data_IF_331726848421
#
_entry.id   IF_331726848421
#
_cell.length_a   1.000
_cell.length_b   1.000
_cell.length_c   1.000
_cell.angle_alpha   90.00
_cell.angle_beta   90.00
_cell.angle_gamma   90.00
#
_symmetry.space_group_name_H-M   'P 1'
#
loop_
_entity.id
_entity.type
_entity.pdbx_description
1 polymer ?
#
# COMPACT_ATOMS: atom_id res chain seq x y z
N UNK A 1 59.60 -47.17 -16.14
CA UNK A 1 59.32 -45.33 -16.19
C UNK A 1 58.50 -45.34 -14.98
N UNK A 2 58.92 -44.26 -14.22
CA UNK A 2 58.51 -43.63 -13.31
C UNK A 2 57.36 -42.13 -13.48
N UNK A 3 55.93 -42.39 -12.88
CA UNK A 3 55.29 -41.32 -12.94
C UNK A 3 55.42 -40.29 -12.08
N UNK A 4 55.83 -39.30 -11.56
CA UNK A 4 55.49 -38.40 -10.64
C UNK A 4 53.99 -38.02 -10.25
N UNK A 5 53.42 -38.68 -9.03
CA UNK A 5 52.45 -38.29 -8.17
C UNK A 5 52.99 -36.62 -7.65
N UNK A 6 52.63 -35.74 -8.06
CA UNK A 6 52.27 -34.21 -7.48
C UNK A 6 51.40 -34.29 -6.25
N UNK A 7 51.49 -34.07 -5.05
CA UNK A 7 50.79 -33.93 -4.31
C UNK A 7 50.15 -32.56 -4.37
N UNK A 8 48.88 -32.18 -4.24
CA UNK A 8 48.67 -30.95 -4.07
C UNK A 8 48.14 -30.55 -2.49
N UNK A 9 48.57 -29.90 -2.20
CA UNK A 9 48.32 -29.51 -0.72
C UNK A 9 47.17 -28.84 -0.68
N UNK A 10 46.30 -28.76 -0.15
CA UNK A 10 45.01 -28.39 0.54
C UNK A 10 45.50 -26.97 1.32
N UNK A 11 44.35 -25.97 1.07
CA UNK A 11 44.87 -24.57 1.66
C UNK A 11 43.94 -24.88 3.08
N UNK A 12 45.12 -24.23 3.83
CA UNK A 12 44.41 -24.37 5.46
C UNK A 12 43.14 -23.87 5.23
N UNK A 13 42.17 -24.04 6.38
CA UNK A 13 40.72 -23.94 6.63
C UNK A 13 41.20 -22.32 7.61
N UNK A 14 40.89 -21.24 7.25
CA UNK A 14 40.66 -20.27 8.36
C UNK A 14 39.67 -20.44 9.22
N UNK A 15 39.86 -20.66 10.36
CA UNK A 15 38.93 -20.68 11.61
C UNK A 15 38.34 -19.13 11.50
N UNK A 16 37.65 -19.69 11.02
CA UNK A 16 36.29 -17.88 11.30
C UNK A 16 35.82 -18.48 12.70
N UNK A 17 36.17 -17.21 13.26
CA UNK A 17 35.45 -17.47 14.59
C UNK A 17 34.26 -17.20 14.85
N UNK A 18 33.25 -18.20 15.40
CA UNK A 18 32.42 -18.28 15.90
C UNK A 18 31.27 -17.10 15.62
N UNK A 19 31.72 -16.05 16.76
CA UNK A 19 31.05 -14.58 17.15
C UNK A 19 30.72 -13.71 15.66
N UNK A 20 31.64 -14.35 14.77
CA UNK A 20 31.13 -13.06 13.33
C UNK A 20 30.01 -14.03 12.62
N UNK A 21 29.75 -15.78 12.44
CA UNK A 21 29.14 -16.00 12.07
C UNK A 21 27.49 -15.60 12.56
N UNK A 22 27.52 -15.94 13.86
CA UNK A 22 26.38 -15.29 15.08
C UNK A 22 25.37 -13.96 14.73
N UNK A 23 26.72 -12.64 14.21
CA UNK A 23 26.22 -11.31 13.82
C UNK A 23 26.00 -11.19 12.47
N UNK A 24 25.97 -12.11 11.38
CA UNK A 24 25.54 -12.39 10.56
C UNK A 24 24.19 -12.83 10.32
N UNK A 25 24.24 -14.23 10.81
CA UNK A 25 23.75 -15.05 10.64
C UNK A 25 21.96 -14.37 11.45
N UNK A 26 22.22 -13.73 12.53
CA UNK A 26 21.32 -13.33 13.27
C UNK A 26 20.09 -12.35 12.77
N UNK A 27 21.30 -10.88 12.10
CA UNK A 27 20.29 -10.15 11.27
C UNK A 27 20.10 -10.31 9.93
N UNK A 28 20.07 -11.40 9.13
CA UNK A 28 19.78 -11.88 7.98
C UNK A 28 18.42 -12.74 8.70
N UNK A 29 18.19 -13.72 9.59
CA UNK A 29 17.47 -14.49 9.74
C UNK A 29 15.81 -13.64 10.64
N UNK A 30 16.51 -12.56 10.81
CA UNK A 30 15.46 -11.95 11.91
C UNK A 30 14.41 -10.98 10.84
N UNK A 31 15.09 -10.66 9.44
CA UNK A 31 14.47 -9.93 8.47
C UNK A 31 13.76 -10.90 7.55
N UNK A 32 14.40 -12.21 7.21
CA UNK A 32 14.18 -13.22 6.44
C UNK A 32 13.09 -14.12 7.03
N UNK A 33 12.25 -13.98 8.44
CA UNK A 33 11.62 -14.35 9.33
C UNK A 33 10.29 -13.35 8.95
N UNK A 34 10.47 -11.70 8.94
CA UNK A 34 9.39 -10.90 9.21
C UNK A 34 8.67 -10.88 8.00
N UNK A 35 10.01 -11.02 6.62
CA UNK A 35 9.90 -11.03 4.78
C UNK A 35 8.51 -12.34 5.18
N UNK A 36 9.02 -13.39 5.52
CA UNK A 36 8.36 -15.16 5.27
C UNK A 36 6.80 -14.57 6.15
N UNK A 37 6.72 -14.42 7.22
CA UNK A 37 5.47 -14.27 7.75
C UNK A 37 4.55 -12.82 7.68
N UNK A 38 5.18 -12.21 6.70
CA UNK A 38 3.96 -10.82 5.86
C UNK A 38 3.93 -12.04 4.47
N UNK A 39 4.08 -12.42 3.74
CA UNK A 39 4.18 -13.54 2.78
C UNK A 39 2.89 -14.17 3.23
N UNK A 40 3.30 -14.98 4.10
CA UNK A 40 2.08 -16.22 4.72
C UNK A 40 0.83 -15.39 4.97
N UNK A 41 0.98 -14.24 5.50
CA UNK A 41 -0.68 -13.45 5.79
C UNK A 41 -0.77 -12.54 4.66
N UNK A 42 -0.33 -12.59 3.21
CA UNK A 42 -0.93 -11.84 2.41
C UNK A 42 -1.20 -13.08 1.82
N UNK A 43 -0.95 -14.49 1.71
CA UNK A 43 -1.48 -15.60 0.89
C UNK A 43 -2.87 -16.16 1.88
N UNK A 44 -2.91 -15.97 3.14
CA UNK A 44 -3.77 -16.18 3.61
C UNK A 44 -4.76 -15.55 3.23
N UNK A 45 -4.61 -14.33 3.67
CA UNK A 45 -5.77 -12.78 3.04
C UNK A 45 -5.71 -13.47 1.67
N UNK A 46 -5.49 -13.48 0.90
CA UNK A 46 -5.85 -13.92 -0.79
C UNK A 46 -6.68 -14.99 -0.89
N UNK A 47 -6.40 -15.87 0.14
CA UNK A 47 -7.33 -17.65 0.22
C UNK A 47 -8.53 -17.01 0.55
N UNK A 48 -8.47 -15.75 1.58
CA UNK A 48 -9.93 -15.50 2.34
C UNK A 48 -10.59 -15.21 1.07
N UNK A 49 -10.22 -14.04 0.20
CA UNK A 49 -11.09 -13.58 -0.22
C UNK A 49 -11.43 -13.90 -1.66
N UNK A 50 -10.35 -15.12 -1.82
CA UNK A 50 -10.96 -15.90 -2.92
C UNK A 50 -11.99 -16.74 -2.72
N UNK A 51 -12.47 -17.30 -1.96
CA UNK A 51 -13.98 -17.82 -1.43
C UNK A 51 -14.89 -16.86 -1.70
N UNK A 52 -15.42 -15.73 -2.10
CA UNK A 52 -16.15 -14.92 -1.97
C UNK A 52 -16.46 -14.71 -4.09
N UNK A 53 -17.82 -15.32 -4.67
CA UNK A 53 -18.31 -15.15 -5.66
C UNK A 53 -18.10 -13.73 -6.21
N UNK A 54 -18.02 -13.63 -7.44
CA UNK A 54 -17.76 -12.84 -8.33
C UNK A 54 -19.35 -12.18 -8.57
N UNK A 55 -20.05 -10.87 -8.14
CA UNK A 55 -20.81 -10.24 -8.88
C UNK A 55 -21.34 -10.44 -10.58
N UNK A 56 -22.22 -11.11 -10.55
CA UNK A 56 -22.55 -10.36 -12.31
C UNK A 56 -23.05 -8.93 -11.72
N UNK A 57 -23.41 -8.01 -13.56
CA UNK A 57 -24.09 -6.41 -13.44
C UNK A 57 -25.29 -6.84 -12.69
N UNK A 58 -26.22 -7.83 -12.66
CA UNK A 58 -27.86 -7.42 -12.42
C UNK A 58 -27.53 -8.53 -10.50
N UNK A 59 -26.50 -8.81 -10.16
CA UNK A 59 -26.07 -9.11 -9.07
C UNK A 59 -25.72 -7.57 -8.06
N UNK A 60 -24.94 -6.90 -8.91
CA UNK A 60 -24.36 -5.54 -8.35
C UNK A 60 -25.89 -4.33 -8.14
N UNK A 61 -27.25 -4.48 -8.94
CA UNK A 61 -27.96 -3.92 -8.82
C UNK A 61 -28.89 -4.25 -8.10
N UNK A 62 -29.12 -5.61 -7.81
CA UNK A 62 -30.04 -6.46 -6.54
C UNK A 62 -29.19 -5.79 -5.73
N UNK A 63 -27.80 -5.86 -5.29
CA UNK A 63 -27.47 -5.87 -3.67
C UNK A 63 -27.14 -3.88 -3.57
N UNK A 64 -27.39 -3.60 -4.92
CA UNK A 64 -27.72 -2.03 -4.76
C UNK A 64 -29.01 -1.33 -4.11
N UNK A 65 -29.98 -2.20 -4.50
CA UNK A 65 -31.79 -1.57 -3.75
C UNK A 65 -31.16 -2.37 -2.95
N UNK A 66 -31.36 -3.52 -2.43
CA UNK A 66 -30.79 -4.08 -0.86
C UNK A 66 -30.35 -2.67 0.17
N UNK A 67 -29.27 -2.40 -0.26
CA UNK A 67 -28.43 -1.45 0.28
C UNK A 67 -29.12 -0.07 0.34
N UNK A 68 -29.63 0.44 -0.25
CA UNK A 68 -30.46 1.18 -0.36
C UNK A 68 -31.76 1.41 0.29
N UNK A 69 -32.24 0.27 0.16
CA UNK A 69 -33.69 0.14 0.86
C UNK A 69 -33.75 -0.15 2.61
N UNK A 70 -32.12 -0.65 2.90
CA UNK A 70 -31.73 -0.94 4.44
C UNK A 70 -31.25 0.48 4.81
N UNK A 71 -30.35 1.34 4.51
CA UNK A 71 -30.45 2.51 4.46
C UNK A 71 -31.40 3.67 4.72
N UNK A 72 -32.79 3.30 3.91
CA UNK A 72 -34.45 4.22 4.37
C UNK A 72 -34.83 3.42 5.51
N UNK A 73 -34.44 2.16 5.54
CA UNK A 73 -34.89 2.14 6.45
C UNK A 73 -34.51 1.99 8.13
N UNK A 74 -33.35 2.33 7.83
CA UNK A 74 -32.59 2.86 8.89
C UNK A 74 -32.90 4.58 9.55
N UNK A 75 -32.65 5.39 8.34
CA UNK A 75 -33.28 6.38 8.54
C UNK A 75 -34.66 7.16 8.88
N UNK A 76 -35.59 5.72 8.93
CA UNK A 76 -37.02 5.77 9.01
C UNK A 76 -37.05 5.24 10.91
N UNK A 77 -36.35 4.72 10.90
CA UNK A 77 -36.29 3.74 12.39
C UNK A 77 -35.35 5.11 13.61
N UNK A 78 -34.43 5.69 12.99
CA UNK A 78 -33.89 6.98 13.78
C UNK A 78 -34.12 8.62 14.02
N UNK A 79 -35.83 8.94 12.92
CA UNK A 79 -36.57 9.61 12.78
C UNK A 79 -37.62 9.03 13.79
N UNK A 80 -38.34 8.63 13.68
CA UNK A 80 -40.11 8.30 14.36
C UNK A 80 -39.84 7.48 15.55
N UNK A 81 -40.31 8.14 16.84
CA UNK A 81 -40.03 8.11 17.64
C UNK A 81 -41.36 7.14 18.57
N UNK A 82 -42.12 7.23 17.84
CA UNK A 82 -43.92 6.97 17.79
C UNK A 82 -44.08 5.85 16.71
N UNK A 83 -43.49 4.63 16.58
CA UNK A 83 -43.77 3.48 15.46
C UNK A 83 -44.47 2.50 16.26
N UNK A 84 -45.74 1.54 15.40
CA UNK A 84 -46.19 0.15 15.96
C UNK A 84 -45.45 -0.44 16.03
N UNK A 85 -45.05 -1.54 17.19
CA UNK A 85 -44.33 -2.45 17.38
C UNK A 85 -44.31 -3.80 16.01
N UNK A 86 -45.18 -3.79 15.16
CA UNK A 86 -44.95 -4.47 13.80
C UNK A 86 -44.21 -3.95 12.44
N UNK A 87 -44.38 -2.75 13.18
CA UNK A 87 -43.65 -2.03 11.69
C UNK A 87 -42.23 -1.59 12.11
N UNK A 88 -41.85 -1.57 13.76
CA UNK A 88 -40.30 -1.87 13.74
C UNK A 88 -39.79 -2.70 13.19
N UNK A 89 -40.16 -4.05 13.63
CA UNK A 89 -40.01 -5.27 13.41
C UNK A 89 -39.05 -5.59 11.61
N UNK A 90 -40.43 -4.81 10.91
CA UNK A 90 -40.16 -4.86 9.47
C UNK A 90 -39.04 -4.55 9.03
N UNK A 91 -38.81 -2.79 9.41
CA UNK A 91 -37.82 -1.75 9.24
C UNK A 91 -37.00 -2.61 9.70
N UNK A 92 -36.19 -3.03 10.91
CA UNK A 92 -35.35 -4.14 11.09
C UNK A 92 -34.24 -5.29 10.61
N UNK A 93 -35.77 -5.72 9.92
CA UNK A 93 -35.84 -6.73 9.10
C UNK A 93 -35.15 -6.28 8.00
N UNK A 94 -35.62 -4.95 7.11
CA UNK A 94 -34.81 -4.29 5.92
C UNK A 94 -33.31 -3.68 6.19
N UNK A 95 -33.37 -3.73 7.25
CA UNK A 95 -31.90 -2.91 7.51
C UNK A 95 -30.99 -3.72 7.84
N UNK A 96 -31.40 -4.82 8.57
CA UNK A 96 -30.08 -6.19 8.54
C UNK A 96 -29.94 -6.67 7.17
N UNK A 97 -31.09 -7.20 6.14
CA UNK A 97 -30.82 -7.05 4.95
C UNK A 97 -30.16 -6.46 4.06
N UNK A 98 -30.07 -5.31 4.10
CA UNK A 98 -28.91 -3.93 3.50
C UNK A 98 -27.78 -4.39 4.13
N UNK A 99 -27.65 -3.74 5.33
CA UNK A 99 -26.54 -4.28 6.20
C UNK A 99 -25.91 -5.64 5.40
N UNK A 100 -26.19 -6.84 5.26
CA UNK A 100 -25.52 -8.18 4.69
C UNK A 100 -25.34 -8.04 2.81
N UNK A 101 -26.53 -7.46 2.34
CA UNK A 101 -26.23 -6.86 0.96
C UNK A 101 -24.91 -6.00 0.84
N UNK A 102 -24.50 -4.95 1.76
CA UNK A 102 -23.30 -4.20 1.93
C UNK A 102 -21.76 -5.32 2.24
N UNK A 103 -22.15 -6.05 2.99
CA UNK A 103 -20.60 -6.47 3.22
C UNK A 103 -20.98 -8.15 2.26
N UNK A 104 -21.91 -8.58 1.68
CA UNK A 104 -21.84 -9.07 0.03
C UNK A 104 -20.98 -8.59 -1.02
N UNK A 105 -21.40 -7.54 -1.33
CA UNK A 105 -20.97 -6.08 -2.38
C UNK A 105 -19.73 -6.07 -2.07
N UNK A 106 -19.25 -5.83 -0.65
CA UNK A 106 -17.43 -5.54 -0.50
C UNK A 106 -16.81 -6.77 -0.48
N UNK A 107 -17.40 -8.18 -0.18
CA UNK A 107 -16.28 -9.11 -0.07
C UNK A 107 -16.40 -9.71 -1.63
N UNK A 108 -17.16 -9.64 -2.24
CA UNK A 108 -17.46 -10.14 -3.77
C UNK A 108 -16.02 -9.20 -4.72
N UNK A 109 -15.76 -7.91 -4.20
CA UNK A 109 -15.36 -7.56 -4.36
C UNK A 109 -13.64 -6.68 -4.16
N UNK A 110 -12.85 -7.50 -3.23
CA UNK A 110 -12.14 -7.26 -2.53
C UNK A 110 -10.28 -7.81 -3.61
N UNK A 111 -10.54 -8.64 -4.34
CA UNK A 111 -10.06 -8.85 -5.30
C UNK A 111 -9.63 -7.79 -6.35
N UNK A 112 -10.53 -6.81 -6.55
CA UNK A 112 -10.14 -5.81 -7.11
C UNK A 112 -9.59 -5.04 -6.81
N UNK A 113 -9.60 -4.70 -5.07
CA UNK A 113 -8.53 -4.03 -4.29
C UNK A 113 -7.22 -4.31 -4.67
N UNK A 114 -6.95 -5.54 -4.37
CA UNK A 114 -5.59 -6.51 -4.36
C UNK A 114 -4.87 -5.82 -6.06
N UNK A 115 -6.27 -5.82 -6.69
CA UNK A 115 -5.64 -5.82 -8.33
C UNK A 115 -4.79 -4.57 -8.39
N UNK A 116 -5.45 -3.73 -7.93
CA UNK A 116 -5.06 -1.92 -7.65
C UNK A 116 -3.91 -1.72 -6.83
N UNK A 117 -3.68 -2.44 -5.79
CA UNK A 117 -2.58 -1.83 -5.24
C UNK A 117 -1.51 -2.70 -5.12
N UNK A 118 -1.39 -3.84 -6.15
CA UNK A 118 -0.28 -4.67 -6.11
C UNK A 118 0.53 -3.54 -7.45
N UNK A 119 -0.10 -2.30 -7.94
CA UNK A 119 0.61 -1.45 -8.63
C UNK A 119 1.42 -0.48 -8.01
N UNK A 120 1.15 -0.44 -6.64
CA UNK A 120 1.71 0.84 -5.83
C UNK A 120 2.83 -0.19 -5.09
N UNK A 121 3.23 -1.41 -4.93
CA UNK A 121 4.02 -2.07 -3.85
C UNK A 121 5.53 -1.27 -3.96
N UNK A 122 5.50 -0.51 -4.89
CA UNK A 122 7.08 0.13 -5.12
C UNK A 122 7.06 2.00 -4.53
N UNK A 123 5.83 1.81 -3.81
CA UNK A 123 5.71 2.66 -2.82
C UNK A 123 5.99 3.39 -1.59
N UNK A 124 6.85 2.19 -1.07
CA UNK A 124 7.63 1.78 0.41
C UNK A 124 6.65 1.07 1.57
N UNK A 125 5.20 1.16 1.10
CA UNK A 125 4.26 0.38 2.20
C UNK A 125 4.01 -0.70 1.90
N UNK A 126 3.91 -1.77 2.73
CA UNK A 126 3.22 -3.24 2.56
C UNK A 126 2.16 -3.08 2.23
N UNK A 127 2.36 -4.41 1.23
CA UNK A 127 1.27 -4.69 0.58
C UNK A 127 -0.35 -4.76 1.15
N UNK A 128 -0.08 -5.39 2.41
CA UNK A 128 -1.47 -5.40 3.04
C UNK A 128 -1.98 -4.01 3.70
N UNK A 129 -0.85 -3.40 3.70
CA UNK A 129 -1.31 -1.59 4.49
C UNK A 129 -2.17 -0.91 3.04
N UNK A 130 -1.15 -0.79 1.81
CA UNK A 130 -1.59 -0.56 0.45
C UNK A 130 -3.49 -0.94 0.43
N UNK A 131 -3.58 -2.20 0.27
CA UNK A 131 -4.88 -3.17 0.25
C UNK A 131 -5.61 -2.30 1.40
N UNK A 132 -5.56 -2.33 2.75
CA UNK A 132 -6.42 -1.77 4.11
C UNK A 132 -7.09 -0.48 3.50
N UNK A 133 -5.87 0.39 3.45
CA UNK A 133 -6.13 1.26 1.88
C UNK A 133 -7.12 1.44 1.24
N UNK A 134 -6.96 0.16 0.03
CA UNK A 134 -7.85 0.54 -0.76
C UNK A 134 -9.07 -0.34 -0.17
N UNK A 135 -9.36 -0.90 0.44
CA UNK A 135 -10.67 -1.14 1.07
C UNK A 135 -11.29 -0.26 1.51
N UNK A 136 -10.56 1.10 2.45
CA UNK A 136 -11.11 2.23 2.48
C UNK A 136 -12.07 2.66 1.34
N UNK A 137 -11.53 3.04 0.25
CA UNK A 137 -11.65 3.40 -1.00
C UNK A 137 -12.85 2.64 -1.36
N UNK A 138 -12.42 1.44 -1.26
CA UNK A 138 -13.91 0.35 -1.89
C UNK A 138 -15.06 0.85 -1.00
N UNK A 139 -14.93 0.69 0.10
CA UNK A 139 -16.67 0.91 1.38
C UNK A 139 -16.97 2.17 0.67
N UNK A 140 -16.31 3.15 0.47
CA UNK A 140 -16.57 4.30 0.23
C UNK A 140 -17.32 4.46 -1.26
N UNK A 141 -16.63 3.68 -2.48
CA UNK A 141 -17.57 3.59 -3.61
C UNK A 141 -18.72 2.40 -3.20
N UNK A 142 -19.17 1.53 -2.59
CA UNK A 142 -20.49 1.16 -2.36
C UNK A 142 -21.26 1.88 -1.74
N UNK A 143 -21.17 2.92 -0.71
CA UNK A 143 -21.96 3.62 -0.31
C UNK A 143 -22.40 4.43 -1.44
N UNK A 144 -21.59 5.25 -2.05
CA UNK A 144 -22.07 6.29 -2.97
C UNK A 144 -22.06 5.50 -4.48
N UNK A 145 -22.63 4.54 -4.40
CA UNK A 145 -22.56 3.62 -5.97
C UNK A 145 -24.20 3.95 -6.09
N UNK A 146 -24.44 4.57 -7.34
CA UNK A 146 -25.62 4.76 -7.99
C UNK A 146 -25.76 3.24 -9.47
N UNK A 147 -26.71 2.71 -8.98
CA UNK A 147 -26.90 1.61 -10.16
C UNK A 147 -27.44 2.02 -11.63
N UNK A 148 -28.55 3.29 -10.79
CA UNK A 148 -28.95 3.76 -12.15
C UNK A 148 -28.73 4.80 -13.16
N UNK A 149 -27.32 4.74 -13.47
CA UNK A 149 -26.34 5.01 -14.26
C UNK A 149 -25.98 4.06 -15.10
N UNK A 150 -26.16 2.90 -14.66
CA UNK A 150 -25.70 1.60 -15.66
C UNK A 150 -24.38 1.29 -16.03
N UNK A 151 -23.74 1.81 -15.54
CA UNK A 151 -22.43 1.51 -15.43
C UNK A 151 -21.93 0.51 -14.47
N UNK A 152 -20.74 -0.88 -15.42
CA UNK A 152 -20.31 -1.45 -13.90
C UNK A 152 -19.71 -0.95 -12.46
N UNK A 153 -19.96 -1.72 -11.63
CA UNK A 153 -19.62 -0.84 -10.48
C UNK A 153 -18.23 -1.03 -10.13
N UNK A 154 -17.08 -1.82 -11.13
CA UNK A 154 -15.45 -1.77 -10.89
C UNK A 154 -15.23 -0.90 -11.63
N UNK A 155 -15.88 -0.29 -12.53
CA UNK A 155 -15.55 1.13 -13.27
C UNK A 155 -15.26 2.60 -12.20
N UNK A 156 -16.64 2.58 -11.37
CA UNK A 156 -16.71 3.81 -10.47
C UNK A 156 -15.63 3.55 -8.96
N UNK A 157 -15.52 1.89 -8.29
CA UNK A 157 -14.91 2.10 -7.60
C UNK A 157 -13.40 2.18 -7.72
N UNK A 158 -12.92 1.91 -9.02
CA UNK A 158 -11.55 1.93 -9.16
C UNK A 158 -10.99 3.24 -8.76
N UNK A 159 -11.86 4.22 -9.31
CA UNK A 159 -11.46 5.64 -8.79
C UNK A 159 -11.15 6.09 -7.00
N UNK A 160 -11.97 5.32 -6.72
CA UNK A 160 -12.08 5.72 -4.87
C UNK A 160 -11.09 4.94 -4.43
N UNK A 161 -10.86 3.39 -5.15
CA UNK A 161 -9.73 2.81 -4.20
C UNK A 161 -8.44 3.21 -5.05
N UNK A 162 -8.00 3.78 -6.12
CA UNK A 162 -6.86 4.51 -6.21
C UNK A 162 -7.07 6.10 -5.19
N UNK A 163 -7.89 6.82 -5.45
CA UNK A 163 -7.41 7.52 -4.42
C UNK A 163 -7.25 7.36 -3.31
N UNK A 164 -8.04 6.60 -2.59
CA UNK A 164 -8.02 5.92 -1.18
C UNK A 164 -6.28 5.16 -1.04
N UNK A 165 -5.48 5.01 -1.49
CA UNK A 165 -4.40 4.13 -1.61
C UNK A 165 -3.31 5.44 -1.83
N UNK A 166 -3.44 6.11 -3.23
CA UNK A 166 -3.06 7.71 -2.97
C UNK A 166 -2.52 8.30 -2.07
N UNK A 167 -3.55 8.43 -1.49
CA UNK A 167 -3.88 8.90 0.17
C UNK A 167 -3.46 8.80 0.70
N UNK A 168 -3.34 7.27 1.22
CA UNK A 168 -2.90 6.84 2.44
C UNK A 168 -1.49 6.40 1.91
N UNK A 169 -0.49 6.52 0.54
CA UNK A 169 0.91 7.14 1.01
C UNK A 169 1.08 8.13 1.38
N UNK A 170 0.84 9.25 0.82
CA UNK A 170 0.84 10.37 1.29
C UNK A 170 0.87 11.20 2.60
N UNK A 171 -0.25 10.11 3.46
CA UNK A 171 -0.25 10.25 4.92
C UNK A 171 0.58 9.30 5.88
N UNK A 172 1.29 8.15 5.15
CA UNK A 172 1.44 7.43 6.28
C UNK A 172 2.78 6.71 5.59
N UNK A 173 3.73 7.08 4.01
CA UNK A 173 4.74 6.22 3.06
C UNK A 173 5.89 6.97 3.53
N UNK A 174 5.93 7.89 4.75
CA UNK A 174 7.00 8.76 5.28
C UNK A 174 7.54 8.77 6.87
N UNK A 175 8.58 8.35 7.55
CA UNK A 175 8.77 8.44 8.57
C UNK A 175 8.41 9.78 9.42
N UNK A 176 9.03 10.62 8.35
CA UNK A 176 8.47 12.19 8.62
C UNK A 176 7.42 12.61 7.77
N UNK A 177 5.74 12.67 8.04
CA UNK A 177 4.65 13.19 7.16
C UNK A 177 4.84 14.48 6.57
N UNK A 178 4.58 14.42 5.31
CA UNK A 178 4.39 15.74 4.11
C UNK A 178 3.10 16.07 4.40
N UNK A 179 2.90 17.59 4.25
CA UNK A 179 1.55 17.78 3.92
C UNK A 179 1.05 17.48 2.28
N UNK A 180 0.26 16.96 1.79
CA UNK A 180 0.09 16.66 0.36
C UNK A 180 0.51 17.74 -0.32
N UNK A 181 0.31 18.83 -0.76
CA UNK A 181 0.71 19.77 -1.47
C UNK A 181 2.22 19.63 -1.46
N UNK A 182 3.05 19.34 -0.64
CA UNK A 182 4.29 19.02 -0.73
C UNK A 182 4.71 17.72 -0.93
N UNK A 183 4.38 16.62 -1.19
CA UNK A 183 4.50 15.01 -1.77
C UNK A 183 4.25 15.92 -3.49
N UNK A 184 2.98 16.31 -3.80
CA UNK A 184 2.27 15.83 -4.86
C UNK A 184 3.52 16.89 -5.57
N UNK A 185 3.89 18.14 -4.68
CA UNK A 185 5.36 19.15 -5.57
C UNK A 185 6.40 18.28 -5.94
N UNK A 186 7.03 17.00 -4.81
CA UNK A 186 7.93 16.26 -4.96
C UNK A 186 7.76 15.23 -6.25
N UNK A 187 6.75 14.93 -6.21
CA UNK A 187 6.34 13.66 -7.48
C UNK A 187 6.04 14.01 -8.58
N UNK A 188 5.75 15.20 -8.90
CA UNK A 188 6.30 16.38 -9.82
C UNK A 188 7.65 16.48 -10.53
N UNK A 189 8.23 16.94 -9.58
CA UNK A 189 9.75 17.02 -9.72
C UNK A 189 10.69 15.97 -9.80
N UNK A 190 10.00 15.18 -9.20
CA UNK A 190 10.86 13.08 -9.34
C UNK A 190 10.28 12.46 -11.41
N UNK A 191 9.10 13.23 -11.43
CA UNK A 191 8.80 12.96 -12.44
C UNK A 191 9.69 13.02 -14.07
N UNK A 192 9.61 14.89 -13.07
CA UNK A 192 10.52 15.73 -14.47
C UNK A 192 11.61 14.88 -14.49
N UNK A 193 12.60 15.25 -13.35
CA UNK A 193 13.90 14.51 -13.37
C UNK A 193 14.34 13.51 -14.03
N UNK A 194 13.24 12.18 -13.83
CA UNK A 194 13.64 11.07 -14.37
C UNK A 194 13.27 11.20 -16.10
N UNK A 195 12.25 12.12 -16.27
CA UNK A 195 12.03 12.37 -17.96
C UNK A 195 13.06 13.55 -19.09
N UNK A 196 13.70 14.13 -18.06
CA UNK A 196 15.04 14.85 -18.32
C UNK A 196 16.70 14.19 -18.18
N UNK A 197 16.22 13.35 -17.54
CA UNK A 197 17.52 12.52 -17.43
C UNK A 197 17.45 11.40 -18.57
N UNK A 198 15.96 10.51 -18.85
CA UNK A 198 15.75 10.11 -20.27
C UNK A 198 16.11 10.46 -21.48
N UNK A 199 15.86 12.18 -21.41
CA UNK A 199 15.89 12.82 -22.83
C UNK A 199 17.53 13.02 -22.76
N UNK A 200 18.41 14.04 -21.40
CA UNK A 200 20.12 14.17 -21.51
C UNK A 200 20.92 13.43 -21.71
N UNK A 201 20.65 12.23 -20.99
CA UNK A 201 21.49 10.74 -20.92
C UNK A 201 22.48 11.24 -19.72
N UNK A 202 22.24 12.65 -18.65
CA UNK A 202 22.37 12.72 -17.45
C UNK A 202 21.86 13.44 -16.70
N UNK A 203 22.09 13.65 -15.31
CA UNK A 203 21.29 14.18 -14.62
C UNK A 203 20.47 15.33 -14.85
N UNK A 204 19.55 15.68 -14.59
CA UNK A 204 19.07 17.18 -15.17
C UNK A 204 19.08 18.36 -13.76
N UNK A 205 19.81 19.41 -14.56
CA UNK A 205 19.97 20.54 -13.57
C UNK A 205 19.05 21.34 -12.74
N UNK A 206 19.00 22.23 -11.93
CA UNK A 206 17.90 22.90 -11.39
C UNK A 206 17.49 23.61 -12.06
N UNK A 207 18.23 24.66 -12.55
CA UNK A 207 17.43 25.62 -13.81
C UNK A 207 16.49 24.84 -14.83
N UNK A 208 16.98 23.31 -15.57
CA UNK A 208 16.02 22.64 -16.39
C UNK A 208 14.76 22.13 -15.72
N UNK A 209 14.89 21.27 -14.33
CA UNK A 209 14.24 21.18 -13.73
C UNK A 209 13.02 22.29 -13.14
N UNK A 210 13.45 23.65 -12.83
CA UNK A 210 12.68 25.15 -13.01
C UNK A 210 11.81 25.09 -14.32
N UNK A 211 12.23 25.10 -15.43
CA UNK A 211 11.55 25.39 -16.46
C UNK A 211 10.98 24.40 -16.72
N UNK A 212 10.66 22.77 -16.60
CA UNK A 212 9.90 21.58 -16.93
C UNK A 212 9.19 21.38 -15.91
N UNK A 213 9.28 22.04 -14.74
CA UNK A 213 8.13 21.75 -13.52
C UNK A 213 6.95 23.71 -13.80
N UNK A 214 7.95 24.69 -14.18
CA UNK A 214 7.24 26.21 -14.08
C UNK A 214 6.91 26.03 -12.48
N UNK A 215 8.52 26.64 -12.01
CA UNK A 215 8.47 27.05 -10.71
C UNK A 215 10.07 27.53 -10.66
N UNK A 216 9.93 28.42 -9.82
CA UNK A 216 11.21 29.29 -9.58
C UNK A 216 12.56 28.44 -8.63
N UNK A 217 13.48 28.62 -8.98
CA UNK A 217 14.88 27.52 -8.45
C UNK A 217 14.70 27.32 -7.01
N UNK A 218 14.62 28.68 -6.24
CA UNK A 218 14.47 28.48 -4.76
C UNK A 218 13.53 27.48 -4.19
N UNK A 219 12.19 27.53 -5.08
CA UNK A 219 10.94 26.73 -4.68
C UNK A 219 11.32 25.17 -4.63
N UNK A 220 12.34 24.73 -6.21
CA UNK A 220 12.46 23.69 -6.77
C UNK A 220 13.36 23.06 -5.29
N UNK A 221 14.58 23.95 -5.09
CA UNK A 221 15.55 23.65 -4.24
C UNK A 221 14.86 23.24 -2.87
N UNK A 222 13.70 24.11 -2.20
CA UNK A 222 13.15 23.78 -1.10
C UNK A 222 12.58 22.62 -0.80
N UNK A 223 11.83 22.36 -2.09
CA UNK A 223 10.79 20.94 -2.15
C UNK A 223 12.03 19.83 -2.49
N UNK A 224 13.21 20.03 -2.89
CA UNK A 224 14.30 18.99 -2.87
C UNK A 224 14.61 18.52 -1.22
N UNK A 225 14.70 19.60 -0.81
CA UNK A 225 15.57 19.42 1.18
C UNK A 225 14.76 18.24 1.79
N UNK A 226 13.19 18.37 0.93
CA UNK A 226 11.94 17.51 1.91
C UNK A 226 11.99 16.21 0.99
N UNK A 227 12.80 16.17 -0.07
CA UNK A 227 12.90 14.82 -0.62
C UNK A 227 13.64 14.18 0.35
N UNK A 228 14.60 14.07 1.36
CA UNK A 228 16.05 13.50 1.84
C UNK A 228 15.04 12.61 3.01
N UNK A 229 15.28 11.33 3.18
CA UNK A 229 14.43 10.38 4.42
C UNK A 229 15.43 9.90 5.14
N UNK A 230 15.34 10.25 6.65
CA UNK A 230 16.26 10.08 7.90
C UNK A 230 16.71 8.52 7.28
N UNK A 231 17.68 8.82 7.84
CA UNK A 231 18.97 7.68 7.99
C UNK A 231 18.75 6.79 9.37
N UNK A 232 18.88 4.58 8.93
CA UNK A 232 18.78 4.72 10.21
C UNK A 232 19.66 4.64 11.24
N UNK A 233 19.60 4.82 12.43
CA UNK A 233 20.83 4.70 13.42
C UNK A 233 21.58 3.48 13.58
N UNK A 234 20.97 2.47 13.29
CA UNK A 234 21.12 0.90 13.02
C UNK A 234 22.08 0.98 11.95
N UNK A 235 22.31 2.00 11.03
CA UNK A 235 22.99 1.88 9.45
C UNK A 235 24.87 1.78 10.11
N UNK A 236 25.34 0.61 9.53
CA UNK A 236 26.83 0.72 9.76
C UNK A 236 27.57 1.25 8.94
N UNK A 237 27.97 1.79 9.93
CA UNK A 237 29.37 3.04 9.59
C UNK A 237 30.28 2.78 8.19
N UNK A 238 30.87 1.21 8.66
CA UNK A 238 31.68 0.50 7.85
C UNK A 238 31.03 -0.51 7.37
N UNK A 239 31.51 -1.49 5.72
CA UNK A 239 31.06 -2.66 5.41
C UNK A 239 31.53 -3.91 6.60
N UNK A 240 33.01 -3.30 6.82
CA UNK A 240 33.26 -4.75 8.00
C UNK A 240 33.41 -3.83 9.29
N UNK A 241 32.73 -3.46 9.57
CA UNK A 241 32.86 -2.70 11.35
C UNK A 241 31.56 -3.16 12.32
N UNK A 242 31.61 -3.27 13.44
CA UNK A 242 30.72 -3.06 14.42
C UNK A 242 30.31 -1.91 14.80
N UNK A 243 30.87 -0.82 14.43
CA UNK A 243 29.95 0.60 14.82
C UNK A 243 28.70 1.14 13.87
N UNK A 244 27.90 1.33 14.72
CA UNK A 244 26.86 2.03 14.11
C UNK A 244 26.65 3.35 13.91
N UNK A 245 25.67 4.31 12.78
CA UNK A 245 26.03 5.15 12.72
C UNK A 245 24.90 6.05 14.41
N UNK A 246 24.05 5.54 15.12
CA UNK A 246 23.86 6.40 16.13
C UNK A 246 25.05 6.20 17.47
N UNK A 247 26.15 5.60 17.46
CA UNK A 247 27.52 5.62 17.88
C UNK A 247 28.29 6.87 17.71
N UNK A 248 28.26 7.49 17.29
CA UNK A 248 28.67 8.87 16.55
C UNK A 248 27.62 9.97 16.99
N UNK A 249 26.42 9.65 16.79
CA UNK A 249 25.92 10.96 17.29
C UNK A 249 25.49 11.37 18.65
N UNK A 250 25.75 12.37 18.76
CA UNK A 250 26.02 12.91 20.67
C UNK A 250 24.60 13.66 20.85
#
# INVERSE_FOLDING_TARGET
MVGIVERIRAPTRARLSYSVLEHLWGHNMAKDRIDRDDEDLVRLYLTDIGQYVLLTKDDEVRLAKEIEEGKAAEKQLEKSTRMSAPRKRELRKIQRLGTRAERQFVQSNLRLVVSIAKKYQASGLPLLDLIQEGNLGLMHAVEKFDWRKGFKFSTYATWWIRQAITRGIANTGRTIRLPVHAGDTLARLQKARSRLELKFGRPATLAELSVEVDMPEDKVTEALRFANEPLSLSEPLREDGDAELGDVVE
#
